data_IF_912734280809
#
_entry.id   IF_912734280809
#
_cell.length_a   1.000
_cell.length_b   1.000
_cell.length_c   1.000
_cell.angle_alpha   90.00
_cell.angle_beta   90.00
_cell.angle_gamma   90.00
#
_symmetry.space_group_name_H-M   'P 1'
#
loop_
_entity.id
_entity.type
_entity.pdbx_description
1 polymer ?
#
# COMPACT_ATOMS: atom_id res chain seq x y z
N UNK A 1 -23.98 12.41 -47.13
CA UNK A 1 -24.13 11.30 -45.98
C UNK A 1 -22.68 11.62 -45.37
N UNK A 2 -22.16 12.31 -44.00
CA UNK A 2 -21.52 12.54 -43.60
C UNK A 2 -20.87 11.78 -42.59
N UNK A 3 -19.77 11.60 -42.88
CA UNK A 3 -19.27 10.19 -41.98
C UNK A 3 -18.70 11.23 -40.64
N UNK A 4 -19.53 10.99 -39.69
CA UNK A 4 -19.41 11.65 -38.24
C UNK A 4 -17.72 10.97 -37.53
N UNK A 5 -16.64 11.57 -37.89
CA UNK A 5 -15.20 11.14 -37.22
C UNK A 5 -15.67 10.84 -35.53
N UNK A 6 -15.41 9.79 -35.25
CA UNK A 6 -15.49 9.22 -33.72
C UNK A 6 -14.30 9.76 -33.47
N UNK A 7 -15.03 11.35 -32.61
CA UNK A 7 -14.26 11.79 -31.71
C UNK A 7 -13.48 11.01 -30.67
N UNK A 8 -12.04 11.15 -30.50
CA UNK A 8 -11.28 10.29 -29.76
C UNK A 8 -11.49 11.29 -28.31
N UNK A 9 -12.05 10.35 -27.49
CA UNK A 9 -12.55 10.78 -26.46
C UNK A 9 -11.76 10.80 -25.99
N UNK A 10 -10.60 12.08 -25.45
CA UNK A 10 -9.89 11.70 -24.33
C UNK A 10 -9.88 10.87 -22.75
N UNK A 11 -9.21 10.19 -22.65
CA UNK A 11 -9.15 9.14 -21.78
C UNK A 11 -9.80 9.46 -20.33
N UNK A 12 -10.98 9.05 -19.49
CA UNK A 12 -11.14 10.13 -18.93
C UNK A 12 -10.50 9.59 -17.86
N UNK A 13 -10.04 10.97 -16.41
CA UNK A 13 -9.69 10.54 -15.11
C UNK A 13 -10.45 9.20 -14.34
N UNK A 14 -9.80 8.24 -14.19
CA UNK A 14 -10.24 7.13 -12.92
C UNK A 14 -11.02 7.63 -12.30
N UNK A 15 -12.32 7.32 -11.42
CA UNK A 15 -12.92 7.65 -10.31
C UNK A 15 -12.06 7.99 -9.23
N UNK A 16 -11.07 6.75 -9.21
CA UNK A 16 -9.92 5.98 -7.88
C UNK A 16 -9.13 7.46 -7.55
N UNK A 17 -9.03 8.48 -8.73
CA UNK A 17 -8.65 9.46 -8.54
C UNK A 17 -8.68 10.74 -7.55
N UNK A 18 -8.33 10.60 -6.51
CA UNK A 18 -9.22 11.28 -5.17
C UNK A 18 -8.92 12.92 -5.31
N UNK A 19 -7.56 13.24 -5.52
CA UNK A 19 -6.97 14.23 -5.54
C UNK A 19 -6.06 14.99 -6.84
N UNK A 20 -6.16 15.82 -7.29
CA UNK A 20 -4.95 16.20 -8.37
C UNK A 20 -4.79 17.99 -8.41
N UNK A 21 -3.30 18.50 -8.51
CA UNK A 21 -3.40 19.78 -8.82
C UNK A 21 -2.00 19.77 -9.77
N UNK A 22 -1.18 20.84 -10.22
CA UNK A 22 0.09 21.17 -10.52
C UNK A 22 1.27 19.99 -10.14
N UNK A 23 1.20 19.95 -8.68
CA UNK A 23 2.39 19.45 -8.02
C UNK A 23 2.26 17.69 -8.04
N UNK A 24 0.89 17.54 -7.77
CA UNK A 24 0.62 16.25 -6.92
C UNK A 24 -0.48 15.50 -7.45
N UNK A 25 -1.04 14.02 -7.34
CA UNK A 25 -1.87 13.39 -7.35
C UNK A 25 -2.01 12.12 -6.21
N UNK A 26 -3.29 12.04 -5.97
CA UNK A 26 -3.05 10.96 -5.06
C UNK A 26 -4.32 10.46 -5.15
N UNK A 27 -4.14 9.09 -5.06
CA UNK A 27 -5.02 8.21 -5.37
C UNK A 27 -5.29 6.97 -4.83
N UNK A 28 -6.76 6.28 -4.95
CA UNK A 28 -7.04 5.21 -4.03
C UNK A 28 -6.89 4.14 -5.08
N UNK A 29 -5.56 3.66 -4.86
CA UNK A 29 -5.00 2.48 -5.78
C UNK A 29 -5.80 1.22 -5.76
N UNK A 30 -6.74 0.38 -6.47
CA UNK A 30 -7.03 -0.53 -6.66
C UNK A 30 -6.61 -1.77 -6.39
N UNK A 31 -7.11 -2.74 -5.63
CA UNK A 31 -5.90 -3.85 -5.68
C UNK A 31 -5.86 -4.81 -6.77
N UNK A 32 -5.19 -5.46 -7.03
CA UNK A 32 -4.51 -6.06 -8.37
C UNK A 32 -3.69 -4.71 -9.33
N UNK A 33 -3.56 -3.92 -9.27
CA UNK A 33 -2.57 -2.78 -10.02
C UNK A 33 -1.57 -2.80 -9.51
N UNK A 34 0.01 -2.57 -10.21
CA UNK A 34 0.82 -2.14 -9.90
C UNK A 34 0.90 -1.29 -9.33
N UNK A 35 2.14 -0.90 -8.43
CA UNK A 35 2.42 0.91 -8.25
C UNK A 35 3.32 0.73 -9.41
N UNK A 36 4.46 0.16 -9.43
CA UNK A 36 5.52 0.27 -10.69
C UNK A 36 5.84 -0.87 -11.40
N UNK A 37 6.22 -0.48 -13.00
CA UNK A 37 6.40 -1.76 -13.88
C UNK A 37 7.05 -2.81 -13.23
N UNK A 38 6.64 -3.83 -14.06
CA UNK A 38 6.92 -5.09 -13.53
C UNK A 38 8.04 -5.32 -14.40
N UNK A 39 8.98 -6.06 -13.39
CA UNK A 39 11.43 -6.42 -13.96
C UNK A 39 10.78 -7.47 -15.23
N UNK A 40 9.81 -8.04 -15.10
CA UNK A 40 10.04 -9.25 -16.60
C UNK A 40 9.17 -8.67 -17.14
N UNK A 41 7.56 -8.77 -17.02
CA UNK A 41 6.97 -7.97 -17.70
C UNK A 41 6.47 -6.69 -18.12
N UNK A 42 7.12 -6.17 -18.81
CA UNK A 42 7.05 -3.84 -18.50
C UNK A 42 5.36 -3.82 -19.45
N UNK A 43 5.08 -4.65 -20.09
CA UNK A 43 3.48 -4.21 -20.53
C UNK A 43 2.36 -4.62 -19.61
N UNK A 44 2.67 -5.26 -18.53
CA UNK A 44 1.50 -5.43 -17.45
C UNK A 44 1.10 -4.07 -17.14
N UNK A 45 -0.14 -3.99 -16.62
CA UNK A 45 -0.39 -2.36 -16.21
C UNK A 45 -0.24 -1.84 -15.14
N UNK A 46 0.40 -0.67 -14.89
CA UNK A 46 0.80 -0.27 -13.49
C UNK A 46 0.12 1.12 -13.17
N UNK A 47 0.18 1.85 -12.27
CA UNK A 47 -0.11 2.91 -11.55
C UNK A 47 0.47 4.35 -12.85
N UNK A 48 1.46 4.70 -13.15
CA UNK A 48 2.02 5.56 -14.36
C UNK A 48 1.51 4.91 -15.78
N UNK A 49 1.20 3.43 -16.10
CA UNK A 49 1.01 3.77 -18.02
C UNK A 49 -0.30 3.48 -17.49
N UNK A 50 -1.30 3.45 -16.62
CA UNK A 50 -2.85 4.13 -16.42
C UNK A 50 -2.91 5.59 -16.80
N UNK A 51 -2.17 6.39 -15.65
CA UNK A 51 -2.66 7.44 -15.13
C UNK A 51 -1.85 8.63 -16.19
N UNK A 52 -0.76 8.12 -16.69
CA UNK A 52 0.30 9.23 -17.47
C UNK A 52 -0.70 9.61 -18.98
N UNK A 53 -1.42 9.17 -19.59
CA UNK A 53 -2.25 9.26 -20.80
C UNK A 53 -3.17 10.54 -20.37
N UNK A 54 -3.98 10.43 -19.21
CA UNK A 54 -4.99 11.58 -19.26
C UNK A 54 -4.00 12.93 -18.05
N UNK A 55 -3.43 12.52 -16.91
CA UNK A 55 -2.80 13.38 -16.44
C UNK A 55 -1.38 14.03 -16.78
N UNK A 56 -0.78 13.69 -17.85
CA UNK A 56 0.65 13.85 -17.89
C UNK A 56 1.89 12.62 -16.85
N UNK A 57 3.13 13.43 -17.39
CA UNK A 57 4.09 12.35 -16.91
C UNK A 57 4.36 12.50 -15.40
N UNK A 58 4.38 11.57 -14.40
CA UNK A 58 4.12 11.25 -13.26
C UNK A 58 5.36 11.08 -12.77
N UNK A 59 5.44 10.79 -11.35
CA UNK A 59 6.86 10.34 -10.55
C UNK A 59 6.20 9.43 -9.20
N UNK A 60 6.97 8.20 -9.19
CA UNK A 60 6.68 7.61 -8.08
C UNK A 60 7.15 8.37 -6.68
N UNK A 61 6.96 8.63 -5.43
CA UNK A 61 7.66 8.39 -4.47
C UNK A 61 7.60 7.71 -3.44
N UNK A 62 6.55 6.61 -3.57
CA UNK A 62 6.48 5.30 -2.46
C UNK A 62 5.89 4.53 -3.40
N UNK A 63 5.34 3.12 -2.79
CA UNK A 63 4.80 2.25 -3.28
C UNK A 63 3.55 1.29 -2.40
N UNK A 64 3.06 1.22 -3.01
CA UNK A 64 2.10 -0.64 -2.34
C UNK A 64 2.24 -1.34 -3.21
N UNK A 65 2.03 -3.04 -2.48
CA UNK A 65 2.03 -4.00 -2.98
C UNK A 65 1.27 -4.37 -4.12
N UNK A 66 1.32 -4.99 -5.13
CA UNK A 66 0.43 -5.31 -6.56
C UNK A 66 -1.08 -5.48 -5.67
N UNK A 67 -1.20 -6.39 -4.81
CA UNK A 67 -2.66 -6.90 -3.96
C UNK A 67 -3.28 -5.82 -3.21
N UNK A 68 -2.34 -5.40 -2.35
CA UNK A 68 -2.34 -3.73 -1.26
C UNK A 68 -3.13 -2.76 -2.10
N UNK A 69 -4.37 -2.52 -1.89
CA UNK A 69 -5.52 -1.46 -2.32
C UNK A 69 -4.97 -0.34 -1.01
N UNK A 70 -5.65 1.07 -1.71
CA UNK A 70 -5.55 2.12 -0.31
C UNK A 70 -4.54 3.73 -0.84
N UNK A 71 -4.40 4.49 -0.39
CA UNK A 71 -3.63 5.60 -0.75
C UNK A 71 -2.34 5.58 -1.19
N UNK A 72 -2.27 6.40 -2.15
CA UNK A 72 -0.92 6.52 -3.04
C UNK A 72 -0.21 8.01 -3.67
N UNK A 73 0.52 9.03 -2.92
CA UNK A 73 0.75 9.78 -3.78
C UNK A 73 1.76 9.85 -4.72
N UNK A 74 1.52 10.46 -5.80
CA UNK A 74 2.56 10.85 -7.06
C UNK A 74 2.79 12.36 -6.89
N UNK A 75 4.04 12.42 -7.36
CA UNK A 75 4.24 13.68 -8.15
C UNK A 75 4.47 14.12 -9.57
N UNK A 76 3.95 15.23 -9.84
CA UNK A 76 3.70 15.48 -10.94
C UNK A 76 4.61 16.77 -11.65
N UNK A 77 5.93 17.15 -10.75
CA UNK A 77 6.81 17.64 -10.84
C UNK A 77 8.42 17.14 -11.04
N UNK A 78 9.60 17.41 -10.74
CA UNK A 78 10.73 16.76 -10.22
C UNK A 78 11.14 17.44 -9.20
N UNK A 79 10.74 18.71 -8.54
CA UNK A 79 10.58 19.35 -6.99
C UNK A 79 10.10 19.24 -6.21
N UNK A 80 8.73 18.87 -6.47
CA UNK A 80 7.80 18.27 -5.78
C UNK A 80 8.02 16.51 -5.36
N UNK A 81 8.59 15.99 -6.47
CA UNK A 81 9.41 14.66 -6.37
C UNK A 81 10.54 14.58 -5.54
N UNK A 82 11.15 15.98 -5.91
CA UNK A 82 12.52 15.70 -4.68
C UNK A 82 12.02 15.61 -3.37
N UNK A 83 10.66 16.49 -3.29
CA UNK A 83 10.16 16.77 -1.58
C UNK A 83 9.59 15.74 -0.86
N UNK A 84 8.66 15.38 -1.99
CA UNK A 84 7.73 14.18 -1.45
C UNK A 84 8.93 12.92 -1.04
N UNK A 85 10.12 12.55 -1.99
CA UNK A 85 10.67 11.41 -1.48
C UNK A 85 11.89 12.00 -0.18
N UNK A 86 11.95 13.07 -0.15
CA UNK A 86 13.03 13.66 1.07
C UNK A 86 11.79 14.02 2.73
N UNK A 87 10.73 13.94 2.34
CA UNK A 87 9.31 13.57 3.58
C UNK A 87 10.08 12.17 3.64
N UNK A 88 9.47 10.76 2.67
CA UNK A 88 8.93 9.71 2.81
C UNK A 88 10.65 9.23 3.23
N UNK A 89 11.72 9.21 3.16
CA UNK A 89 12.94 8.63 3.35
C UNK A 89 13.04 9.39 4.79
N UNK A 90 12.70 10.35 5.21
CA UNK A 90 12.59 10.92 6.90
C UNK A 90 11.54 10.80 7.45
N UNK A 91 10.89 9.63 6.96
CA UNK A 91 9.65 8.98 7.39
C UNK A 91 8.60 10.40 8.60
N UNK A 92 8.37 11.49 8.05
CA UNK A 92 7.77 12.46 8.22
C UNK A 92 5.97 12.00 7.78
N UNK A 93 5.82 11.17 6.48
CA UNK A 93 4.57 10.91 6.64
C UNK A 93 4.06 9.99 7.58
N UNK A 94 2.34 10.01 7.69
CA UNK A 94 2.01 9.27 8.43
C UNK A 94 0.63 8.11 7.92
N UNK A 95 1.36 6.89 8.11
CA UNK A 95 0.38 5.89 7.26
C UNK A 95 -0.19 4.95 8.53
N UNK A 96 -1.48 5.15 7.90
CA UNK A 96 -2.41 4.03 8.76
C UNK A 96 -2.97 3.04 7.38
N UNK A 97 -3.05 1.63 7.92
CA UNK A 97 -3.34 0.61 6.93
C UNK A 97 -4.53 0.20 7.76
N UNK A 98 -5.55 -0.43 7.06
CA UNK A 98 -6.94 -1.64 8.28
C UNK A 98 -6.40 -2.83 7.13
N UNK A 99 -6.31 -4.02 8.21
CA UNK A 99 -5.96 -5.27 7.76
C UNK A 99 -7.06 -6.29 8.52
N UNK A 100 -7.94 -7.42 7.50
CA UNK A 100 -8.17 -8.40 8.55
C UNK A 100 -7.66 -9.69 8.37
N UNK A 101 -7.23 -9.71 9.93
CA UNK A 101 -6.26 -10.53 10.10
C UNK A 101 -7.09 -12.00 10.71
N UNK A 102 -6.62 -13.36 10.95
CA UNK A 102 -6.68 -14.52 11.34
C UNK A 102 -5.54 -15.45 11.84
N UNK A 103 -5.50 -16.10 13.18
CA UNK A 103 -6.83 -16.00 13.79
C UNK A 103 -6.59 -14.83 14.34
N UNK A 104 -7.60 -14.82 15.48
CA UNK A 104 -7.65 -13.35 16.44
C UNK A 104 -6.73 -13.43 17.11
N UNK A 105 -5.85 -11.84 16.89
CA UNK A 105 -4.73 -11.53 18.06
C UNK A 105 -4.95 -11.52 19.27
N UNK A 106 -4.69 -12.10 20.72
CA UNK A 106 -4.91 -12.23 22.01
C UNK A 106 -4.49 -10.86 22.64
N UNK A 107 -3.90 -9.85 21.69
CA UNK A 107 -3.79 -8.77 22.25
C UNK A 107 -4.95 -7.84 21.65
N UNK A 108 -5.13 -6.50 22.93
CA UNK A 108 -6.15 -5.50 21.52
C UNK A 108 -5.08 -4.47 21.41
N UNK A 109 -3.53 -4.19 21.40
CA UNK A 109 -2.32 -3.35 21.12
C UNK A 109 -1.21 -4.17 20.94
N UNK A 110 -0.41 -3.53 19.93
CA UNK A 110 1.29 -3.97 20.23
C UNK A 110 1.74 -3.20 19.33
N UNK A 111 3.34 -2.88 19.46
CA UNK A 111 4.15 -2.10 19.30
C UNK A 111 5.35 -3.32 18.67
N UNK A 112 5.47 -3.60 17.34
CA UNK A 112 6.34 -4.93 16.90
C UNK A 112 7.25 -3.71 16.48
N UNK A 113 8.48 -3.97 17.10
CA UNK A 113 10.08 -3.86 16.36
C UNK A 113 10.61 -4.78 16.24
N UNK A 114 10.76 -5.08 14.71
CA UNK A 114 11.26 -6.59 14.89
C UNK A 114 11.68 -5.65 13.12
N UNK A 115 13.53 -6.34 12.68
CA UNK A 115 14.07 -5.91 11.81
C UNK A 115 13.81 -6.77 10.66
N UNK A 116 13.80 -6.53 9.33
CA UNK A 116 12.96 -7.62 8.39
C UNK A 116 14.20 -7.50 7.05
N UNK A 117 13.99 -8.70 6.96
CA UNK A 117 15.02 -8.75 5.56
C UNK A 117 14.08 -9.40 4.28
N UNK A 118 14.30 -8.46 3.16
CA UNK A 118 13.79 -8.88 1.98
C UNK A 118 14.35 -9.42 0.92
N UNK A 119 13.36 -10.36 0.42
CA UNK A 119 13.58 -11.78 -0.36
C UNK A 119 14.53 -12.94 0.10
N UNK A 120 13.80 -13.21 1.94
CA UNK A 120 14.68 -13.88 2.43
C UNK A 120 14.02 -15.19 1.97
N UNK A 121 13.75 -15.96 1.47
CA UNK A 121 13.41 -16.72 0.90
C UNK A 121 12.96 -16.88 -0.89
N UNK A 122 13.02 -18.72 -1.25
CA UNK A 122 12.94 -18.67 -2.53
C UNK A 122 11.71 -18.40 -3.19
N UNK A 123 10.51 -18.03 -2.12
CA UNK A 123 8.96 -17.12 -2.96
C UNK A 123 9.55 -15.98 -2.63
N UNK A 124 10.92 -15.11 -2.39
CA UNK A 124 10.83 -13.19 -2.44
C UNK A 124 10.19 -12.97 -1.13
N UNK A 125 9.47 -13.95 0.03
CA UNK A 125 8.98 -13.36 1.28
C UNK A 125 9.91 -12.30 2.08
N UNK A 126 9.66 -11.17 2.51
CA UNK A 126 10.10 -10.45 3.72
C UNK A 126 10.15 -11.19 5.06
N UNK A 127 11.11 -11.85 5.66
CA UNK A 127 11.17 -12.50 7.01
C UNK A 127 11.54 -11.24 8.38
N UNK A 128 11.19 -11.31 9.87
CA UNK A 128 11.66 -10.78 10.68
C UNK A 128 13.48 -11.79 10.59
N UNK A 129 14.47 -11.15 10.64
CA UNK A 129 16.00 -11.47 10.88
C UNK A 129 16.93 -10.42 11.35
N UNK A 130 17.01 -10.60 13.24
CA UNK A 130 17.78 -10.41 13.77
C UNK A 130 18.91 -9.65 13.59
N UNK A 131 19.72 -10.29 12.81
CA UNK A 131 20.72 -10.08 12.27
C UNK A 131 21.22 -9.94 11.15
N UNK A 132 20.39 -9.47 10.10
CA UNK A 132 20.54 -8.90 9.02
C UNK A 132 19.69 -8.16 8.57
N UNK A 133 18.63 -7.88 8.88
CA UNK A 133 17.37 -7.57 8.82
C UNK A 133 17.19 -5.59 9.27
N UNK A 134 16.98 -5.21 8.23
CA UNK A 134 16.77 -3.25 8.08
C UNK A 134 16.14 -3.05 9.54
N UNK A 135 15.72 -2.28 10.01
CA UNK A 135 15.25 -1.16 11.12
C UNK A 135 13.27 -1.53 10.71
N UNK A 136 12.64 -1.64 11.40
CA UNK A 136 11.13 -1.62 10.97
C UNK A 136 10.52 -1.57 12.23
N UNK A 137 9.80 -0.50 12.22
CA UNK A 137 8.09 -0.54 13.61
C UNK A 137 7.10 -0.56 12.82
N UNK A 138 5.93 -1.48 13.35
CA UNK A 138 4.61 -1.24 13.26
C UNK A 138 4.07 -1.09 14.55
N UNK A 139 2.68 -0.29 14.71
CA UNK A 139 2.14 -0.40 15.86
C UNK A 139 0.60 -0.99 15.38
N UNK A 140 0.25 -1.89 16.05
CA UNK A 140 -1.30 -2.46 15.54
C UNK A 140 -1.99 -2.63 16.78
N UNK A 141 -3.01 -1.66 16.17
CA UNK A 141 -4.71 -1.46 17.63
C UNK A 141 -5.75 -2.72 16.59
N UNK A 142 -6.17 -3.68 17.70
CA UNK A 142 -7.53 -4.38 17.31
C UNK A 142 -8.58 -3.08 17.21
N UNK A 143 -9.25 -3.05 15.83
CA UNK A 143 -10.51 -1.92 16.08
C UNK A 143 -11.81 -2.76 16.69
N UNK A 144 -11.65 -4.15 15.98
CA UNK A 144 -13.00 -5.01 16.12
C UNK A 144 -12.30 -6.53 16.21
N UNK A 145 -13.41 -7.33 16.97
CA UNK A 145 -13.45 -9.00 16.27
C UNK A 145 -14.26 -9.50 16.28
N UNK A 146 -14.41 -10.37 14.97
CA UNK A 146 -15.48 -11.00 14.85
C UNK A 146 -15.10 -13.00 14.90
N UNK A 147 -15.92 -13.66 14.79
CA UNK A 147 -15.70 -14.83 15.07
C UNK A 147 -14.98 -15.10 15.23
N UNK A 148 -13.60 -15.08 13.96
CA UNK A 148 -12.59 -15.56 12.91
C UNK A 148 -11.57 -14.72 12.96
N UNK A 149 -11.89 -13.75 13.02
CA UNK A 149 -10.73 -12.88 12.56
C UNK A 149 -11.36 -11.42 12.91
N UNK A 150 -10.02 -10.67 13.11
CA UNK A 150 -10.47 -9.26 13.88
C UNK A 150 -9.97 -8.30 12.21
N UNK A 151 -10.30 -6.79 12.49
CA UNK A 151 -10.39 -5.63 11.79
C UNK A 151 -8.58 -5.22 12.67
N UNK A 152 -7.57 -4.93 12.16
CA UNK A 152 -6.53 -4.51 12.82
C UNK A 152 -6.02 -2.52 12.20
N UNK A 153 -5.74 -2.18 13.21
CA UNK A 153 -5.05 -0.52 12.31
C UNK A 153 -3.71 -1.33 12.50
N UNK A 154 -3.41 -0.21 11.51
CA UNK A 154 -1.33 -0.62 11.45
C UNK A 154 -0.82 0.70 11.00
N UNK A 155 -0.31 0.98 11.68
CA UNK A 155 0.46 2.36 11.57
C UNK A 155 2.05 2.37 11.52
N UNK A 156 2.17 2.24 10.18
CA UNK A 156 3.89 2.14 9.73
C UNK A 156 4.64 3.24 9.94
N UNK A 157 5.83 2.91 10.69
CA UNK A 157 7.11 3.93 10.48
C UNK A 157 8.13 3.98 10.17
N UNK A 158 8.08 2.78 9.38
CA UNK A 158 9.20 2.44 8.08
C UNK A 158 8.44 2.05 7.10
N UNK A 159 9.05 1.58 6.24
CA UNK A 159 8.25 1.49 4.98
C UNK A 159 9.52 0.14 4.21
N UNK A 160 9.64 -0.82 4.56
CA UNK A 160 10.23 -2.15 4.18
C UNK A 160 9.13 -2.57 3.47
N UNK A 161 9.64 -3.42 1.95
CA UNK A 161 8.53 -4.28 1.17
C UNK A 161 7.70 -5.33 2.34
N UNK A 162 6.73 -5.23 2.14
CA UNK A 162 5.74 -6.63 2.68
C UNK A 162 6.02 -6.34 4.39
N UNK A 163 6.32 -5.45 4.85
CA UNK A 163 6.00 -5.46 6.25
C UNK A 163 4.95 -5.44 7.32
N UNK A 164 3.75 -5.14 7.30
CA UNK A 164 2.78 -5.19 7.75
C UNK A 164 2.43 -6.74 7.68
N UNK A 165 2.60 -7.60 6.46
CA UNK A 165 2.24 -8.83 5.82
C UNK A 165 3.15 -9.93 6.98
N UNK A 166 4.51 -9.38 7.06
CA UNK A 166 6.05 -9.75 7.87
C UNK A 166 5.52 -9.72 9.71
N UNK A 167 5.28 -8.78 9.67
CA UNK A 167 5.54 -8.85 10.79
C UNK A 167 4.09 -9.06 11.51
N UNK A 168 2.47 -9.41 10.91
CA UNK A 168 1.70 -10.19 11.37
C UNK A 168 2.02 -11.75 11.16
N UNK A 169 2.58 -11.92 10.00
CA UNK A 169 3.49 -13.77 10.12
C UNK A 169 4.33 -13.99 11.17
N UNK A 170 5.32 -12.91 11.34
CA UNK A 170 5.95 -13.22 12.39
C UNK A 170 5.05 -13.38 13.96
N UNK A 171 3.94 -12.88 14.12
CA UNK A 171 2.65 -13.02 15.36
C UNK A 171 2.34 -14.16 15.38
N UNK A 172 2.56 -15.08 14.20
CA UNK A 172 1.32 -16.03 14.02
C UNK A 172 0.19 -15.45 13.14
N UNK A 173 0.13 -14.46 12.86
CA UNK A 173 -1.18 -14.54 12.12
C UNK A 173 -1.49 -14.35 10.51
N UNK A 174 -2.13 -14.10 9.52
CA UNK A 174 -2.06 -13.79 8.11
C UNK A 174 -3.45 -12.79 7.64
N UNK A 175 -3.18 -12.26 7.08
CA UNK A 175 -4.15 -11.59 6.36
C UNK A 175 -5.15 -11.79 5.74
N UNK A 176 -6.43 -12.12 5.62
CA UNK A 176 -7.40 -12.84 4.71
C UNK A 176 -6.94 -12.48 3.03
N UNK A 177 -7.34 -13.18 2.36
CA UNK A 177 -6.54 -13.28 0.88
C UNK A 177 -4.77 -12.76 0.74
N UNK A 178 -4.31 -13.36 1.45
CA UNK A 178 -3.13 -12.73 1.57
C UNK A 178 -2.43 -14.14 0.70
N UNK A 179 -1.72 -14.56 -0.67
CA UNK A 179 -1.26 -15.97 -1.27
C UNK A 179 -0.31 -16.16 -0.37
N UNK A 180 1.02 -15.26 0.34
CA UNK A 180 2.13 -15.53 0.20
C UNK A 180 2.12 -15.92 2.00
N UNK A 181 1.65 -15.06 3.03
CA UNK A 181 1.56 -14.94 4.27
C UNK A 181 0.45 -15.85 5.04
N UNK A 182 0.89 -16.93 4.98
CA UNK A 182 -0.49 -18.03 5.39
C UNK A 182 0.33 -18.71 6.61
N UNK A 183 0.50 -18.33 7.97
CA UNK A 183 0.83 -19.14 9.08
C UNK A 183 0.11 -20.21 9.01
N UNK A 184 0.91 -21.27 9.86
CA UNK A 184 -0.21 -22.93 10.20
C UNK A 184 -1.52 -22.62 10.67
N UNK A 185 -1.56 -21.84 11.79
CA UNK A 185 -3.09 -21.86 12.56
C UNK A 185 -3.91 -20.71 11.48
N UNK A 186 -3.54 -19.85 10.38
CA UNK A 186 -4.13 -19.78 10.12
C UNK A 186 -5.50 -20.03 9.07
N UNK A 187 -4.85 -21.24 8.40
CA UNK A 187 -5.80 -22.21 7.63
C UNK A 187 -7.05 -23.09 8.00
N UNK A 188 -6.65 -22.79 9.49
CA UNK A 188 -7.64 -23.56 10.61
C UNK A 188 -8.71 -22.67 11.12
N UNK A 189 -8.52 -21.21 10.90
CA UNK A 189 -8.98 -19.71 10.95
C UNK A 189 -9.55 -19.59 10.25
N UNK A 190 -9.34 -19.66 8.86
CA UNK A 190 -10.00 -18.93 7.93
C UNK A 190 -11.19 -19.61 7.35
N UNK A 191 -12.49 -18.73 7.79
CA UNK A 191 -13.66 -19.75 7.43
C UNK A 191 -14.68 -18.73 6.19
N UNK A 192 -14.37 -17.62 5.65
CA UNK A 192 -14.17 -16.69 5.08
C UNK A 192 -13.62 -16.90 3.44
N UNK A 193 -14.23 -17.05 2.28
CA UNK A 193 -13.78 -16.72 1.01
C UNK A 193 -13.33 -15.28 1.29
N UNK A 194 -12.58 -14.46 0.82
CA UNK A 194 -12.57 -13.22 0.34
C UNK A 194 -11.90 -13.13 -0.70
N UNK A 195 -12.63 -11.99 -1.80
CA UNK A 195 -12.37 -11.84 -3.33
C UNK A 195 -10.93 -11.06 -3.35
N UNK A 196 -10.26 -10.52 -2.46
CA UNK A 196 -9.05 -10.10 -2.60
C UNK A 196 -7.93 -9.95 -0.91
N UNK A 197 -6.99 -9.80 -1.19
CA UNK A 197 -6.47 -9.26 0.04
C UNK A 197 -6.79 -8.05 0.96
N UNK A 198 -7.11 -8.83 2.62
CA UNK A 198 -7.84 -7.47 3.19
C UNK A 198 -6.55 -6.75 3.48
N UNK A 199 -6.06 -6.13 3.24
CA UNK A 199 -4.98 -4.99 3.50
C UNK A 199 -5.43 -3.61 2.55
N UNK A 200 -5.02 -2.67 3.27
CA UNK A 200 -6.09 -1.18 2.56
C UNK A 200 -5.05 0.01 3.34
N UNK A 201 -4.67 0.72 2.56
CA UNK A 201 -3.71 2.07 3.02
C UNK A 201 -4.70 2.79 2.94
N UNK A 202 -5.59 3.09 4.75
CA UNK A 202 -6.86 3.90 4.34
C UNK A 202 -6.27 5.15 4.73
N UNK A 203 -5.24 5.53 5.44
CA UNK A 203 -5.13 6.83 5.77
C UNK A 203 -3.22 7.28 4.99
N UNK A 204 -3.42 8.53 4.54
CA UNK A 204 -2.40 8.94 4.67
C UNK A 204 -2.15 10.77 4.57
N UNK A 205 -1.66 11.32 5.11
CA UNK A 205 -0.55 11.97 5.79
C UNK A 205 0.47 12.52 5.97
N UNK A 206 0.70 13.69 4.73
CA UNK A 206 1.79 14.40 4.25
C UNK A 206 1.72 15.81 4.15
N UNK A 207 2.97 16.66 3.93
CA UNK A 207 2.88 17.76 3.74
C UNK A 207 3.18 18.45 2.15
N UNK A 208 2.53 19.29 1.79
CA UNK A 208 2.19 19.30 0.31
C UNK A 208 3.42 19.91 -0.13
N UNK A 209 4.17 19.51 -1.43
CA UNK A 209 5.97 19.61 -1.92
C UNK A 209 6.00 21.27 -2.04
N UNK A 210 5.08 22.39 -2.21
CA UNK A 210 5.13 23.82 -2.95
C UNK A 210 4.55 24.68 -1.82
N UNK A 211 3.10 24.43 -1.38
CA UNK A 211 2.33 25.10 -0.31
C UNK A 211 2.65 24.78 1.10
N UNK A 212 3.35 23.98 1.41
CA UNK A 212 3.60 23.82 2.50
C UNK A 212 2.58 23.56 3.96
N UNK A 213 0.99 22.76 3.23
CA UNK A 213 0.01 23.15 3.53
C UNK A 213 0.28 21.04 4.38
N UNK A 214 -0.52 20.72 5.39
CA UNK A 214 -0.90 19.72 5.95
C UNK A 214 -2.08 18.92 5.13
N UNK A 215 -1.66 17.96 4.48
CA UNK A 215 -2.26 17.27 3.75
C UNK A 215 -2.83 15.87 4.24
N UNK A 216 -4.53 15.84 4.42
CA UNK A 216 -4.77 14.59 4.67
C UNK A 216 -5.98 13.68 4.23
N UNK A 217 -5.83 12.29 3.75
CA UNK A 217 -6.80 11.51 2.67
C UNK A 217 -6.83 10.34 3.63
N UNK A 218 -8.18 9.90 3.38
CA UNK A 218 -9.01 8.78 3.69
C UNK A 218 -9.54 8.33 2.84
N UNK A 219 -9.30 6.71 2.39
CA UNK A 219 -10.08 5.93 1.72
C UNK A 219 -10.76 4.07 2.28
#
# INVERSE_FOLDING_TARGET
>A
MEEENPILRSPAIPDWVLFTDESIVVVNKPAGLRSVSDGYDPSLPHLRSVLEPVLGRLWMVHRLDKETSGLIVLARDADSHRELNRQFREREPIKHYLAQVAPQPQWNEITLEAPLKVNADRAHRTRVDFEYGKPARTDFLVLRREDSWAEVDCTLHSGVTHQIRAHLYHLGLGILGDPLYQPPQFKAAQKSEVERMMLHASELTFTHPKTGALMHFQA
#
